data_IF_365063076229
#
_entry.id   IF_365063076229
#
_cell.length_a   1.000
_cell.length_b   1.000
_cell.length_c   1.000
_cell.angle_alpha   90.00
_cell.angle_beta   90.00
_cell.angle_gamma   90.00
#
_symmetry.space_group_name_H-M   'P 1'
#
loop_
_entity.id
_entity.type
_entity.pdbx_description
1 polymer ?
#
# COMPACT_ATOMS: atom_id res chain seq x y z
N UNK A 1 6.57 18.28 2.54
CA UNK A 1 4.99 17.24 1.81
C UNK A 1 5.37 15.69 2.56
N UNK A 2 4.31 15.35 2.96
CA UNK A 2 4.31 13.87 3.47
C UNK A 2 3.21 13.04 2.96
N UNK A 3 3.61 11.56 2.58
CA UNK A 3 1.93 11.16 2.71
C UNK A 3 1.45 10.32 3.63
N UNK A 4 0.02 9.56 4.01
CA UNK A 4 -0.49 9.47 4.78
C UNK A 4 -1.67 7.95 3.95
N UNK A 5 -1.57 6.45 4.35
CA UNK A 5 -2.06 5.30 4.28
C UNK A 5 -2.94 4.83 4.99
N UNK A 6 -4.40 5.34 4.51
CA UNK A 6 -5.07 5.11 5.98
C UNK A 6 -6.16 3.59 5.10
N UNK A 7 -6.20 2.67 6.11
CA UNK A 7 -6.85 1.39 5.59
C UNK A 7 -7.48 0.64 6.55
N UNK A 8 -7.89 -0.83 6.36
CA UNK A 8 -8.73 -1.72 7.28
C UNK A 8 -8.65 -3.13 6.35
N UNK A 9 -8.63 -4.23 6.87
CA UNK A 9 -8.60 -5.20 6.94
C UNK A 9 -10.10 -6.05 6.52
N UNK A 10 -10.11 -6.34 4.79
CA UNK A 10 -11.32 -6.80 4.67
C UNK A 10 -12.20 -8.46 5.23
N UNK A 11 -12.96 -8.40 5.85
CA UNK A 11 -13.21 -9.94 6.34
C UNK A 11 -12.47 -10.35 7.26
N UNK A 12 -11.59 -9.13 8.40
CA UNK A 12 -11.13 -9.55 9.16
C UNK A 12 -12.03 -10.57 10.64
N UNK A 13 -12.77 -9.78 10.50
CA UNK A 13 -13.97 -10.46 11.31
C UNK A 13 -14.52 -11.67 11.87
N UNK A 14 -14.34 -12.47 10.41
CA UNK A 14 -14.28 -13.62 10.00
C UNK A 14 -13.28 -15.01 10.31
N UNK A 15 -12.15 -14.30 10.86
CA UNK A 15 -10.94 -14.99 11.02
C UNK A 15 -11.30 -15.33 12.65
N UNK A 16 -11.08 -16.70 13.02
CA UNK A 16 -11.29 -16.65 14.08
C UNK A 16 -9.84 -16.44 15.35
N UNK A 17 -8.67 -16.84 14.49
CA UNK A 17 -7.75 -16.01 15.50
C UNK A 17 -7.51 -14.53 15.02
N UNK A 18 -7.09 -13.83 15.50
CA UNK A 18 -7.23 -12.32 14.97
C UNK A 18 -5.84 -12.06 14.65
N UNK A 19 -4.50 -13.08 15.46
CA UNK A 19 -3.79 -12.75 15.79
C UNK A 19 -2.69 -12.56 14.33
N UNK A 20 -3.38 -14.08 13.53
CA UNK A 20 -3.17 -14.20 12.18
C UNK A 20 -2.57 -13.10 11.25
N UNK A 21 -3.61 -12.06 10.91
CA UNK A 21 -3.55 -11.18 10.47
C UNK A 21 -2.85 -9.74 10.93
N UNK A 22 -3.02 -9.77 12.27
CA UNK A 22 -2.70 -8.52 13.44
C UNK A 22 -0.95 -8.67 13.44
N UNK A 23 -0.53 -10.04 13.45
CA UNK A 23 1.35 -9.87 13.79
C UNK A 23 1.80 -9.26 12.34
N UNK A 24 0.59 -10.35 10.93
CA UNK A 24 1.29 -9.60 9.83
C UNK A 24 1.03 -7.95 9.09
N UNK A 25 -0.14 -7.59 9.77
CA UNK A 25 0.07 -6.38 9.65
C UNK A 25 0.93 -5.13 10.28
N UNK A 26 1.11 -5.88 11.85
CA UNK A 26 2.44 -5.06 12.44
C UNK A 26 3.69 -5.29 11.90
N UNK A 27 3.80 -6.45 11.10
CA UNK A 27 5.55 -6.69 10.35
C UNK A 27 5.25 -6.11 9.09
N UNK A 28 4.42 -5.81 8.49
CA UNK A 28 4.51 -4.75 7.18
C UNK A 28 4.66 -3.40 7.57
N UNK A 29 3.82 -2.77 8.59
CA UNK A 29 4.08 -1.39 8.77
C UNK A 29 5.87 -1.54 9.65
N UNK A 30 6.07 -2.37 10.80
CA UNK A 30 7.63 -2.48 11.18
C UNK A 30 8.63 -1.96 9.46
N UNK A 31 8.20 -2.69 8.55
CA UNK A 31 9.20 -3.05 7.48
C UNK A 31 9.68 -1.37 6.81
N UNK A 32 8.32 -1.25 6.55
CA UNK A 32 7.88 0.28 5.84
C UNK A 32 8.09 1.77 6.88
N UNK A 33 7.95 1.63 8.33
CA UNK A 33 8.28 2.30 9.66
C UNK A 33 9.09 2.19 10.50
N UNK A 34 10.50 2.48 11.32
CA UNK A 34 11.05 1.88 12.04
C UNK A 34 10.30 2.70 13.16
N UNK A 35 10.56 3.93 13.20
CA UNK A 35 9.56 4.84 14.04
C UNK A 35 8.20 4.47 14.15
N UNK A 36 7.67 4.04 15.39
CA UNK A 36 6.30 3.43 15.85
C UNK A 36 5.53 4.33 15.89
N UNK A 37 5.56 6.04 16.17
CA UNK A 37 4.82 7.65 16.16
C UNK A 37 4.86 7.50 14.61
N UNK A 38 4.99 7.18 13.68
CA UNK A 38 4.72 6.95 12.35
C UNK A 38 3.17 6.63 11.84
N UNK A 39 2.65 5.01 12.98
CA UNK A 39 1.64 3.96 12.41
C UNK A 39 0.85 3.99 13.57
N UNK A 40 -0.56 3.91 13.37
CA UNK A 40 -1.17 2.94 14.63
C UNK A 40 -2.10 2.44 13.75
N UNK A 41 -2.02 1.16 15.02
CA UNK A 41 -3.36 -0.09 14.74
C UNK A 41 -4.89 0.51 15.81
N UNK A 42 -6.21 0.53 14.76
CA UNK A 42 -6.99 1.17 15.56
C UNK A 42 -8.48 0.63 15.40
N UNK A 43 -9.46 0.37 16.17
CA UNK A 43 -10.10 0.15 16.18
C UNK A 43 -10.88 -1.58 15.67
N UNK A 44 -9.49 -2.57 16.08
CA UNK A 44 -9.31 -3.95 15.74
C UNK A 44 -8.37 -3.52 14.19
N UNK A 45 -9.28 -3.32 13.19
CA UNK A 45 -8.95 -4.14 12.04
C UNK A 45 -8.22 -2.88 10.80
N UNK A 46 -8.88 -1.31 11.61
CA UNK A 46 -8.23 0.11 10.80
C UNK A 46 -6.57 0.27 11.44
N UNK A 47 -5.74 0.88 10.16
CA UNK A 47 -4.63 1.45 10.37
C UNK A 47 -4.84 2.48 10.06
N UNK A 48 -3.05 3.30 9.92
CA UNK A 48 -2.87 4.42 9.47
C UNK A 48 -1.28 4.50 9.39
N UNK A 49 -0.94 4.70 8.35
CA UNK A 49 0.80 4.75 8.43
C UNK A 49 0.99 6.33 8.34
N UNK A 50 1.84 7.27 8.34
CA UNK A 50 2.69 8.38 7.11
C UNK A 50 3.20 7.88 7.06
N UNK A 51 3.92 8.04 5.79
CA UNK A 51 5.15 7.31 5.39
C UNK A 51 5.97 8.39 4.29
N UNK A 52 7.15 9.43 5.24
CA UNK A 52 7.74 10.45 4.51
C UNK A 52 8.21 10.49 3.20
N UNK A 53 8.67 9.45 2.67
CA UNK A 53 9.20 8.95 1.43
C UNK A 53 7.58 8.97 0.24
N UNK A 54 7.19 9.97 0.60
CA UNK A 54 5.71 10.03 -0.19
C UNK A 54 5.87 9.49 -1.87
N UNK A 55 6.75 9.62 -2.75
CA UNK A 55 7.14 9.37 -3.62
C UNK A 55 6.64 7.47 -3.94
N UNK A 56 7.15 6.99 -2.79
CA UNK A 56 6.84 5.46 -2.81
C UNK A 56 5.89 4.91 -1.86
N UNK A 57 4.74 6.20 -1.76
CA UNK A 57 3.62 5.54 -0.66
C UNK A 57 2.86 4.54 -1.67
N UNK A 58 2.47 4.59 -2.98
CA UNK A 58 1.77 3.38 -3.87
C UNK A 58 2.54 1.88 -3.68
N UNK A 59 3.91 1.75 -3.81
CA UNK A 59 4.86 1.01 -3.36
C UNK A 59 4.34 0.01 -2.08
N UNK A 60 4.33 1.12 -1.04
CA UNK A 60 4.69 0.98 0.40
C UNK A 60 2.29 0.25 0.39
N UNK A 61 1.52 0.86 0.15
CA UNK A 61 0.40 0.68 -0.35
C UNK A 61 0.38 -0.65 -1.08
N UNK A 62 0.81 -1.20 -2.05
CA UNK A 62 1.15 -2.58 -2.44
C UNK A 62 1.61 -3.99 -1.76
N UNK A 63 2.71 -3.20 -0.94
CA UNK A 63 3.66 -4.09 -0.30
C UNK A 63 2.34 -4.55 0.98
N UNK A 64 2.15 -3.80 1.82
CA UNK A 64 0.92 -4.10 3.20
C UNK A 64 -0.28 -4.89 2.24
N UNK A 65 -1.05 -4.91 0.86
CA UNK A 65 -1.75 -5.45 0.58
C UNK A 65 -1.18 -6.63 0.18
N UNK A 66 0.06 -6.97 -0.43
CA UNK A 66 0.96 -7.94 -0.42
C UNK A 66 0.95 -9.06 0.49
N UNK A 67 1.34 -7.91 1.70
CA UNK A 67 1.08 -9.05 3.26
C UNK A 67 0.01 -9.55 3.56
N UNK A 68 -0.99 -8.68 3.68
CA UNK A 68 -2.21 -9.00 4.03
C UNK A 68 -3.15 -10.34 2.83
N UNK A 69 -2.99 -9.88 1.60
CA UNK A 69 -2.92 -10.95 0.54
C UNK A 69 -2.80 -12.48 0.92
N UNK A 70 -1.39 -12.48 1.52
CA UNK A 70 -0.86 -14.07 2.04
C UNK A 70 -1.87 -14.77 3.28
N UNK A 71 -2.71 -14.28 3.27
CA UNK A 71 -3.78 -14.66 4.50
C UNK A 71 -4.87 -14.76 3.76
N UNK A 72 -5.38 -16.31 3.35
CA UNK A 72 -6.55 -17.14 2.52
C UNK A 72 -7.92 -15.72 2.82
N UNK A 73 -8.25 -15.33 2.21
CA UNK A 73 -9.81 -14.81 2.24
C UNK A 73 -9.60 -13.49 2.60
N UNK A 74 -8.59 -13.15 2.79
CA UNK A 74 -7.94 -11.49 3.42
C UNK A 74 -8.23 -10.97 2.18
N UNK A 75 -8.36 -9.34 2.47
CA UNK A 75 -7.60 -8.18 1.57
C UNK A 75 -7.95 -6.87 2.56
N UNK A 76 -7.49 -5.76 1.67
CA UNK A 76 -6.99 -4.61 2.65
C UNK A 76 -7.66 -3.40 1.51
N UNK A 77 -8.43 -3.05 2.26
CA UNK A 77 -8.84 -1.16 1.64
C UNK A 77 -7.90 -0.26 2.23
N UNK A 78 -7.35 0.85 1.13
CA UNK A 78 -6.30 1.67 1.23
C UNK A 78 -6.41 2.40 0.50
N UNK A 79 -6.47 4.09 1.34
CA UNK A 79 -6.41 5.28 0.43
C UNK A 79 -4.80 5.69 1.48
N UNK A 80 -4.86 6.36 -0.17
CA UNK A 80 -3.40 7.03 0.18
C UNK A 80 -3.64 8.96 0.12
N UNK A 81 -3.53 9.53 0.74
CA UNK A 81 -3.21 11.23 0.94
C UNK A 81 -1.77 11.83 0.77
N UNK A 82 -1.46 12.90 -0.23
CA UNK A 82 -0.36 13.46 -0.83
C UNK A 82 -0.93 15.23 0.34
N UNK A 83 -0.01 15.25 0.83
CA UNK A 83 0.32 16.76 1.02
C UNK A 83 0.90 16.50 2.03
N UNK A 84 1.14 18.92 2.26
CA UNK A 84 1.39 18.83 3.33
C UNK A 84 1.15 18.20 4.77
N UNK A 85 1.93 18.11 5.69
CA UNK A 85 1.76 18.11 7.16
C UNK A 85 2.09 19.18 7.67
N UNK A 86 1.43 19.65 8.47
CA UNK A 86 0.87 21.33 9.14
C UNK A 86 1.20 20.85 10.57
N UNK A 87 1.30 19.95 11.69
CA UNK A 87 1.20 19.60 12.59
C UNK A 87 1.68 18.09 12.93
N UNK A 88 3.02 18.02 13.84
CA UNK A 88 3.44 16.43 14.44
C UNK A 88 2.46 16.41 15.98
N UNK A 89 1.98 15.12 16.23
CA UNK A 89 2.13 15.10 17.91
C UNK A 89 2.33 13.78 18.02
N UNK A 90 2.55 13.37 18.95
CA UNK A 90 3.14 12.14 19.46
C UNK A 90 2.84 10.62 19.24
N UNK A 91 1.94 11.05 18.00
CA UNK A 91 1.21 9.53 16.85
C UNK A 91 0.84 10.76 15.66
N UNK A 92 0.49 9.47 14.86
CA UNK A 92 0.13 9.37 13.43
C UNK A 92 -1.70 10.08 13.60
N UNK A 93 -2.15 9.53 15.16
CA UNK A 93 -3.76 10.08 14.92
C UNK A 93 -3.82 11.84 15.83
N UNK A 94 -2.66 11.74 16.04
CA UNK A 94 -2.16 13.34 16.94
C UNK A 94 -1.79 14.56 16.04
N UNK A 95 -1.25 13.78 14.22
CA UNK A 95 -0.34 14.03 13.33
C UNK A 95 -1.95 14.93 12.34
N UNK A 96 -1.60 15.91 11.80
CA UNK A 96 -2.41 16.93 10.96
C UNK A 96 -1.93 17.46 10.06
N UNK A 97 -2.71 17.69 8.78
CA UNK A 97 -2.12 18.27 7.36
C UNK A 97 -3.22 18.08 6.29
N UNK A 98 -2.88 18.32 5.17
CA UNK A 98 -3.42 17.85 4.11
C UNK A 98 -3.74 16.34 3.87
N UNK A 99 -2.31 15.95 3.54
CA UNK A 99 -2.04 14.22 3.76
C UNK A 99 -3.12 13.38 4.79
N UNK A 100 -3.26 14.11 5.71
CA UNK A 100 -4.45 13.04 6.50
C UNK A 100 -5.47 13.53 6.40
N UNK A 101 -5.70 14.24 5.92
CA UNK A 101 -7.85 14.97 5.78
C UNK A 101 -7.95 14.81 4.23
N UNK A 102 -7.02 14.15 2.95
CA UNK A 102 -7.08 13.29 1.95
C UNK A 102 -7.33 12.21 2.36
N UNK A 103 -6.25 11.41 2.56
CA UNK A 103 -6.31 9.96 3.03
C UNK A 103 -7.86 9.05 3.85
N UNK A 104 -7.92 10.46 4.69
CA UNK A 104 -9.22 9.92 5.70
C UNK A 104 -10.75 10.19 5.09
N UNK A 105 -10.93 11.36 4.68
CA UNK A 105 -11.63 11.61 3.61
C UNK A 105 -11.54 10.51 2.40
N UNK A 106 -10.84 10.10 1.91
CA UNK A 106 -11.06 9.38 0.55
C UNK A 106 -11.34 7.60 0.88
N UNK A 107 -10.56 7.69 1.95
CA UNK A 107 -10.97 6.18 2.73
C UNK A 107 -12.35 6.01 3.21
N UNK A 108 -13.53 6.63 3.55
CA UNK A 108 -14.68 6.93 3.73
C UNK A 108 -15.58 6.46 2.47
N UNK A 109 -14.94 7.22 0.83
CA UNK A 109 -15.63 6.80 -0.20
C UNK A 109 -15.48 5.38 -0.38
N UNK A 110 -14.36 4.44 0.19
CA UNK A 110 -14.14 3.29 -1.07
C UNK A 110 -14.81 1.86 -0.77
N UNK A 111 -15.39 2.10 0.21
CA UNK A 111 -17.16 1.17 0.40
C UNK A 111 -17.99 1.43 -1.17
N UNK A 112 -18.57 2.72 -0.77
CA UNK A 112 -19.19 3.31 -1.89
C UNK A 112 -18.86 2.78 -3.18
N UNK A 113 -17.55 3.04 -3.83
CA UNK A 113 -17.10 2.80 -5.01
C UNK A 113 -17.12 2.18 -5.33
N UNK A 114 -16.79 0.99 -4.48
CA UNK A 114 -16.34 -1.00 -4.70
C UNK A 114 -14.98 -0.44 -4.94
N UNK A 115 -14.28 -0.51 -4.35
CA UNK A 115 -12.20 -0.09 -4.90
C UNK A 115 -11.99 -0.15 -3.88
N UNK A 116 -10.81 -1.00 -4.02
CA UNK A 116 -9.69 -1.21 -2.70
C UNK A 116 -8.34 -0.10 -2.72
N UNK A 117 -8.30 0.85 -3.35
CA UNK A 117 -7.22 1.80 -3.49
C UNK A 117 -7.38 2.96 -4.11
N UNK A 118 -7.82 3.75 -3.28
CA UNK A 118 -7.29 5.04 -4.25
C UNK A 118 -5.95 6.26 -3.35
N UNK A 119 -6.01 7.00 -4.45
CA UNK A 119 -5.28 8.51 -4.13
C UNK A 119 -5.87 9.71 -4.09
N UNK A 120 -5.85 10.72 -3.38
CA UNK A 120 -6.02 11.96 -3.22
C UNK A 120 -4.39 13.32 -3.10
N UNK A 121 -4.38 13.73 -3.69
CA UNK A 121 -3.65 14.96 -3.99
C UNK A 121 -4.47 16.41 -3.73
N UNK A 122 -4.06 17.70 -3.55
CA UNK A 122 -4.42 18.98 -4.03
C UNK A 122 -4.55 19.27 -5.51
N UNK A 123 -4.30 18.10 -6.61
CA UNK A 123 -4.45 17.94 -7.39
C UNK A 123 -5.51 17.06 -8.52
N UNK A 124 -6.75 17.81 -8.53
CA UNK A 124 -8.02 17.19 -9.15
C UNK A 124 -7.43 16.52 -10.51
N UNK A 125 -6.55 16.53 -11.23
CA UNK A 125 -6.34 16.22 -12.65
C UNK A 125 -5.36 15.13 -12.32
N UNK A 126 -4.59 14.76 -11.62
CA UNK A 126 -3.46 14.23 -10.69
C UNK A 126 -4.73 12.82 -10.41
N UNK A 127 -5.73 13.34 -9.72
CA UNK A 127 -5.98 12.11 -8.77
C UNK A 127 -7.48 11.52 -9.87
N UNK A 128 -7.46 11.71 -10.57
CA UNK A 128 -8.22 11.32 -11.55
C UNK A 128 -7.33 10.49 -12.37
N UNK A 129 -6.20 11.07 -12.95
CA UNK A 129 -5.41 9.95 -13.83
C UNK A 129 -4.60 8.66 -12.68
N UNK A 130 -4.33 9.03 -11.69
CA UNK A 130 -3.60 8.18 -10.94
C UNK A 130 -4.72 6.69 -10.82
N UNK A 131 -5.87 7.46 -10.44
CA UNK A 131 -7.27 7.06 -9.69
C UNK A 131 -7.68 5.78 -10.42
N UNK A 132 -7.69 6.00 -12.16
CA UNK A 132 -7.89 5.33 -13.03
C UNK A 132 -6.84 4.29 -13.60
N UNK A 133 -5.60 4.73 -13.18
CA UNK A 133 -4.53 3.50 -13.15
C UNK A 133 -4.63 2.62 -12.22
N UNK A 134 -5.15 2.96 -11.23
CA UNK A 134 -5.00 2.22 -9.73
C UNK A 134 -6.67 0.99 -10.17
N UNK A 135 -7.53 1.76 -10.69
CA UNK A 135 -8.42 0.88 -11.35
C UNK A 135 -8.39 -0.42 -11.75
N UNK A 136 -7.37 0.13 -12.64
CA UNK A 136 -6.62 -1.31 -13.96
C UNK A 136 -6.41 -2.03 -13.29
N UNK A 137 -5.07 -1.26 -12.08
CA UNK A 137 -4.06 -2.44 -11.06
C UNK A 137 -5.16 -3.64 -10.71
N UNK A 138 -5.97 -2.56 -9.63
CA UNK A 138 -6.76 -3.88 -8.82
C UNK A 138 -7.28 -4.83 -9.55
N UNK A 139 -7.64 -4.65 -10.96
CA UNK A 139 -8.00 -6.41 -11.90
C UNK A 139 -7.41 -6.91 -11.14
N UNK A 140 -5.96 -7.08 -11.13
CA UNK A 140 -4.73 -7.95 -11.07
C UNK A 140 -5.22 -7.91 -9.19
N UNK A 141 -4.55 -6.87 -8.61
CA UNK A 141 -4.17 -6.97 -6.99
C UNK A 141 -5.32 -7.65 -6.45
N UNK A 142 -6.47 -7.32 -6.64
CA UNK A 142 -7.70 -7.75 -6.02
C UNK A 142 -7.95 -9.53 -6.06
N UNK A 143 -7.49 -10.28 -7.41
CA UNK A 143 -7.83 -11.31 -7.55
C UNK A 143 -6.31 -12.13 -7.41
N UNK A 144 -5.51 -11.57 -6.36
CA UNK A 144 -4.18 -12.47 -6.01
C UNK A 144 -4.41 -13.41 -5.21
N UNK A 145 -4.22 -14.67 -5.30
CA UNK A 145 -3.65 -15.69 -4.98
C UNK A 145 -3.03 -15.44 -3.84
N UNK A 146 -2.76 -16.55 -2.55
CA UNK A 146 -2.34 -16.12 -1.72
C UNK A 146 -0.64 -16.86 -1.91
N UNK A 147 -0.19 -17.38 -3.16
CA UNK A 147 1.13 -17.47 -3.61
C UNK A 147 1.50 -16.29 -4.41
N UNK A 148 0.57 -15.67 -4.94
CA UNK A 148 0.86 -13.90 -6.09
C UNK A 148 1.37 -13.15 -4.56
N UNK A 149 0.56 -13.24 -3.70
CA UNK A 149 0.29 -12.30 -2.93
C UNK A 149 2.08 -12.10 -2.32
N UNK A 150 2.37 -13.70 -1.71
CA UNK A 150 3.39 -14.40 -1.33
C UNK A 150 5.10 -13.81 -1.80
N UNK A 151 4.83 -13.57 -3.06
CA UNK A 151 5.62 -13.58 -4.48
C UNK A 151 6.28 -12.65 -4.67
N UNK A 152 5.23 -11.43 -4.85
CA UNK A 152 4.78 -10.05 -4.41
C UNK A 152 5.62 -9.49 -3.22
N UNK A 153 4.95 -9.65 -2.30
CA UNK A 153 5.85 -9.68 -0.55
C UNK A 153 7.14 -9.85 -1.00
N UNK A 154 7.78 -11.00 -1.04
CA UNK A 154 9.60 -11.46 -1.38
C UNK A 154 9.78 -10.65 -1.99
N UNK A 155 9.08 -10.33 -3.42
CA UNK A 155 9.80 -9.14 -4.35
C UNK A 155 10.09 -7.62 -4.09
N UNK A 156 9.16 -7.15 -3.06
CA UNK A 156 9.14 -5.95 -2.62
C UNK A 156 10.14 -5.61 -1.25
N UNK A 157 10.44 -7.12 -0.84
CA UNK A 157 11.36 -7.30 0.41
C UNK A 157 13.04 -7.09 -0.12
N UNK A 158 12.79 -7.63 -0.90
CA UNK A 158 14.18 -8.19 -1.74
C UNK A 158 14.63 -7.55 -3.26
N UNK A 159 14.31 -6.33 -3.34
CA UNK A 159 13.86 -5.69 -5.02
C UNK A 159 15.27 -5.82 -5.73
N UNK A 160 16.44 -6.81 -5.12
CA UNK A 160 17.91 -6.55 -5.82
C UNK A 160 18.27 -8.29 -6.08
N UNK A 161 17.31 -9.27 -5.65
CA UNK A 161 17.68 -10.72 -5.78
C UNK A 161 16.70 -11.49 -6.77
N UNK A 162 17.57 -11.82 -7.70
CA UNK A 162 17.49 -12.33 -8.88
C UNK A 162 16.36 -13.74 -8.61
N UNK A 163 15.62 -14.10 -9.51
CA UNK A 163 14.53 -15.11 -9.11
C UNK A 163 14.94 -16.56 -8.70
N UNK A 164 16.30 -16.89 -9.21
CA UNK A 164 16.16 -18.41 -8.75
C UNK A 164 16.65 -18.28 -7.37
N UNK A 165 16.99 -16.93 -6.52
CA UNK A 165 17.27 -16.67 -5.31
C UNK A 165 16.07 -16.68 -4.45
N UNK A 166 15.44 -16.00 -4.84
CA UNK A 166 13.73 -15.93 -4.29
C UNK A 166 13.17 -17.42 -3.96
N UNK A 167 13.49 -17.87 -5.10
CA UNK A 167 13.16 -19.47 -5.23
C UNK A 167 13.53 -19.99 -4.01
N UNK A 168 14.74 -19.97 -3.47
CA UNK A 168 15.46 -20.40 -2.57
C UNK A 168 14.95 -20.28 -1.10
N UNK A 169 14.61 -18.88 -1.43
CA UNK A 169 13.47 -18.44 0.34
C UNK A 169 12.26 -18.84 0.41
N UNK A 170 11.80 -19.37 -0.61
CA UNK A 170 10.37 -20.15 -0.65
C UNK A 170 10.26 -21.30 -0.80
N UNK A 171 11.72 -22.32 -1.23
CA UNK A 171 11.89 -23.57 -1.46
C UNK A 171 10.70 -23.96 -2.59
N UNK A 172 10.51 -23.76 -3.97
CA UNK A 172 10.16 -23.73 -5.19
C UNK A 172 11.13 -23.51 -6.16
N UNK A 173 10.71 -23.79 -7.54
CA UNK A 173 11.55 -23.56 -8.36
C UNK A 173 11.54 -22.12 -9.76
N UNK A 174 12.74 -21.69 -9.81
CA UNK A 174 12.55 -20.26 -10.25
C UNK A 174 11.31 -20.22 -11.61
N UNK A 175 10.87 -21.27 -12.28
CA UNK A 175 10.19 -21.67 -13.17
C UNK A 175 8.51 -21.03 -12.20
N UNK A 176 8.33 -21.27 -11.12
CA UNK A 176 7.39 -21.22 -9.84
C UNK A 176 7.16 -19.93 -9.77
N UNK A 177 8.43 -19.12 -9.45
CA UNK A 177 8.36 -18.01 -9.23
C UNK A 177 7.97 -17.36 -10.17
N UNK A 178 8.83 -17.42 -11.44
CA UNK A 178 8.42 -16.73 -13.02
C UNK A 178 7.02 -16.74 -12.85
N UNK A 179 6.37 -18.19 -12.71
CA UNK A 179 4.83 -17.77 -13.37
C UNK A 179 3.74 -17.41 -12.23
N UNK A 180 4.43 -17.63 -11.17
CA UNK A 180 3.70 -16.93 -10.34
C UNK A 180 3.78 -15.39 -10.22
N UNK A 181 4.62 -14.64 -10.57
CA UNK A 181 5.24 -12.75 -10.67
C UNK A 181 4.11 -12.74 -11.97
N UNK A 182 4.58 -13.44 -12.78
CA UNK A 182 3.48 -13.04 -14.13
C UNK A 182 1.83 -13.48 -13.49
N UNK A 183 1.81 -14.26 -13.18
CA UNK A 183 0.20 -13.96 -12.59
C UNK A 183 -0.29 -13.19 -11.56
N UNK A 184 0.48 -12.13 -11.01
CA UNK A 184 0.28 -11.66 -10.05
C UNK A 184 0.11 -10.22 -10.87
N UNK A 185 0.86 -10.24 -11.96
CA UNK A 185 0.96 -9.16 -13.12
C UNK A 185 2.25 -7.92 -12.44
N UNK A 186 3.01 -8.76 -12.28
CA UNK A 186 4.23 -7.80 -10.74
C UNK A 186 4.49 -6.64 -11.60
N UNK A 187 5.15 -7.10 -13.31
CA UNK A 187 5.61 -6.18 -13.63
C UNK A 187 5.03 -4.75 -14.07
N UNK A 188 3.84 -4.68 -14.66
CA UNK A 188 2.87 -4.12 -14.91
C UNK A 188 2.81 -3.19 -13.65
N UNK A 189 2.68 -4.21 -12.76
CA UNK A 189 2.23 -2.86 -10.93
C UNK A 189 3.60 -2.29 -10.61
N UNK A 190 4.90 -2.47 -11.15
CA UNK A 190 6.07 -2.33 -11.03
C UNK A 190 6.51 -0.82 -12.13
N UNK A 191 5.84 -0.84 -12.93
CA UNK A 191 5.46 0.17 -14.29
C UNK A 191 5.09 1.52 -13.77
N UNK A 192 3.63 0.67 -13.25
CA UNK A 192 2.66 1.82 -12.55
C UNK A 192 3.37 2.54 -11.26
N UNK A 193 3.96 1.53 -10.58
CA UNK A 193 4.60 2.30 -9.66
C UNK A 193 6.29 3.30 -9.75
N UNK A 194 7.10 3.20 -11.24
CA UNK A 194 7.97 4.23 -11.49
C UNK A 194 7.25 5.11 -12.25
N UNK A 195 6.31 4.98 -12.48
CA UNK A 195 4.86 6.13 -13.12
C UNK A 195 4.54 7.14 -11.93
N UNK A 196 4.06 6.67 -11.24
CA UNK A 196 3.45 6.91 -9.99
C UNK A 196 4.77 7.96 -9.08
N UNK A 197 5.60 7.38 -8.92
CA UNK A 197 7.06 8.34 -8.04
C UNK A 197 7.50 9.37 -9.25
N UNK A 198 7.48 9.17 -10.26
CA UNK A 198 7.96 10.53 -11.53
C UNK A 198 6.46 11.46 -11.39
N UNK A 199 5.44 11.37 -11.35
CA UNK A 199 4.41 12.25 -11.45
C UNK A 199 4.14 12.92 -9.91
N UNK A 200 4.54 11.91 -8.78
CA UNK A 200 4.39 12.96 -7.49
C UNK A 200 5.20 13.54 -6.98
N UNK A 201 6.43 13.18 -7.95
CA UNK A 201 7.58 13.88 -7.41
C UNK A 201 7.52 14.95 -8.29
N UNK A 202 7.15 15.31 -9.53
CA UNK A 202 6.97 16.10 -10.16
C UNK A 202 5.66 17.21 -9.71
N UNK A 203 4.73 16.78 -9.51
CA UNK A 203 3.60 17.40 -8.72
C UNK A 203 4.69 18.35 -7.49
N UNK A 204 5.41 18.02 -6.90
CA UNK A 204 5.82 18.19 -5.16
C UNK A 204 6.56 19.53 -5.66
N UNK A 205 7.56 19.01 -6.69
CA UNK A 205 8.58 20.63 -7.33
C UNK A 205 7.45 21.70 -7.77
N UNK A 206 6.60 21.62 -7.97
CA UNK A 206 5.05 22.62 -8.58
C UNK A 206 4.88 23.14 -7.26
N UNK A 207 4.55 22.44 -6.43
CA UNK A 207 3.77 23.22 -5.02
C UNK A 207 4.79 23.82 -4.07
N UNK A 208 6.73 23.36 -4.51
CA UNK A 208 7.26 24.27 -3.66
C UNK A 208 7.66 25.81 -4.11
N UNK A 209 7.36 25.82 -5.90
CA UNK A 209 7.50 26.91 -6.54
C UNK A 209 6.84 28.03 -6.39
N UNK A 210 5.79 28.07 -6.08
CA UNK A 210 4.93 28.70 -5.68
C UNK A 210 4.98 28.94 -3.79
#
# INVERSE_FOLDING_TARGET
MTSVITGDIIKSRAVKNQSIWLDELKYALKTLSLDASQYEIYRGDSFQLEYPQYPKSFEAAVYIKACIKTIKGLDVRLSIGIGNKTYSGNSVSESNGEAFQFSGETFETLKKEKQNLKIRTKSNQLNEELNLYFKLALIAMDRWTVNSAEIVKLSLEHPNVIQSELAKLVNISQDAVSKRQKRAHLDEILELDALFRTKISAFAKQTNAL
#
